data_IF_316770759855
#
_entry.id   IF_316770759855
#
_cell.length_a   1.000
_cell.length_b   1.000
_cell.length_c   1.000
_cell.angle_alpha   90.00
_cell.angle_beta   90.00
_cell.angle_gamma   90.00
#
_symmetry.space_group_name_H-M   'P 1'
#
loop_
_entity.id
_entity.type
_entity.pdbx_description
1 polymer ?
#
# COMPACT_ATOMS: atom_id res chain seq x y z
N UNK A 1 12.79 -17.02 2.94
CA UNK A 1 12.86 -15.17 2.41
C UNK A 1 11.47 -15.10 1.74
N UNK A 2 10.91 -15.87 1.34
CA UNK A 2 9.22 -14.95 1.26
C UNK A 2 8.65 -14.34 2.25
N UNK A 3 8.47 -15.45 3.63
CA UNK A 3 7.83 -14.94 4.72
C UNK A 3 8.32 -13.61 5.29
N UNK A 4 9.90 -13.65 5.16
CA UNK A 4 10.73 -12.36 5.66
C UNK A 4 10.21 -11.43 4.96
N UNK A 5 10.08 -11.26 3.66
CA UNK A 5 9.54 -10.33 2.63
C UNK A 5 8.31 -9.47 2.57
N UNK A 6 7.44 -10.70 2.89
CA UNK A 6 6.07 -10.45 3.75
C UNK A 6 5.87 -9.69 4.47
N UNK A 7 6.53 -10.27 5.68
CA UNK A 7 6.25 -9.08 7.18
C UNK A 7 7.02 -7.60 6.94
N UNK A 8 8.36 -7.64 5.90
CA UNK A 8 9.00 -6.50 6.12
C UNK A 8 8.24 -5.70 5.44
N UNK A 9 7.31 -6.20 4.39
CA UNK A 9 6.60 -5.33 3.15
C UNK A 9 5.34 -5.43 3.83
N UNK A 10 4.64 -5.90 4.50
CA UNK A 10 3.64 -5.46 5.31
C UNK A 10 3.55 -4.88 6.91
N UNK A 11 4.75 -4.31 7.19
CA UNK A 11 5.01 -4.02 8.07
C UNK A 11 4.98 -2.46 8.03
N UNK A 12 5.44 -1.88 6.74
CA UNK A 12 4.62 -0.24 6.51
C UNK A 12 3.62 0.03 6.62
N UNK A 13 2.89 -0.80 5.69
CA UNK A 13 1.39 -0.50 5.65
C UNK A 13 0.62 -0.99 6.88
N UNK A 14 0.76 -1.56 7.39
CA UNK A 14 0.14 -2.16 9.03
C UNK A 14 -0.01 -0.83 10.07
N UNK A 15 1.91 0.00 9.91
CA UNK A 15 1.54 1.29 10.66
C UNK A 15 1.00 2.37 9.89
N UNK A 16 1.29 2.16 8.33
CA UNK A 16 0.69 3.64 7.80
C UNK A 16 -1.14 3.61 7.71
N UNK A 17 -1.05 2.42 7.87
CA UNK A 17 -2.95 1.78 7.69
C UNK A 17 -3.55 2.73 9.53
N UNK A 18 -2.56 1.80 9.97
CA UNK A 18 -2.84 2.50 11.79
C UNK A 18 -2.97 4.48 11.78
N UNK A 19 -1.92 4.80 11.24
CA UNK A 19 -1.88 5.98 11.27
C UNK A 19 -3.06 7.12 10.02
N UNK A 20 -3.15 6.43 9.16
CA UNK A 20 -4.52 6.71 8.35
C UNK A 20 -5.80 6.66 9.08
N UNK A 21 -6.24 6.04 10.31
CA UNK A 21 -7.30 5.73 10.83
C UNK A 21 -7.46 6.54 11.92
N UNK A 22 -6.00 6.65 12.97
CA UNK A 22 -6.10 7.38 13.61
C UNK A 22 -5.63 8.87 13.86
N UNK A 23 -4.98 9.51 12.86
CA UNK A 23 -4.72 10.62 12.33
C UNK A 23 -5.37 11.13 11.42
N UNK A 24 -6.65 10.94 11.12
CA UNK A 24 -7.35 11.07 10.01
C UNK A 24 -7.36 12.10 9.73
N UNK A 25 -8.13 13.00 10.50
CA UNK A 25 -8.15 14.69 10.27
C UNK A 25 -6.59 15.28 9.99
N UNK A 26 -5.55 15.01 10.12
CA UNK A 26 -4.25 15.67 9.97
C UNK A 26 -4.26 15.29 8.95
N UNK A 27 -4.36 14.21 8.07
CA UNK A 27 -4.12 13.59 6.86
C UNK A 27 -4.84 14.10 6.16
N UNK A 28 -6.07 14.36 6.28
CA UNK A 28 -7.26 14.56 5.39
C UNK A 28 -6.85 16.21 4.75
N UNK A 29 -6.47 16.89 6.12
CA UNK A 29 -5.99 18.18 6.08
C UNK A 29 -4.66 18.41 5.02
N UNK A 30 -3.90 17.65 5.04
CA UNK A 30 -3.23 17.70 3.90
C UNK A 30 -3.19 16.84 2.91
N UNK A 31 -4.20 15.86 3.04
CA UNK A 31 -4.40 15.89 1.44
C UNK A 31 -6.00 16.69 0.48
N UNK A 32 -6.62 17.48 1.43
CA UNK A 32 -7.31 18.71 0.94
C UNK A 32 -6.80 19.73 0.20
N UNK A 33 -5.15 20.11 0.96
CA UNK A 33 -4.13 20.98 0.77
C UNK A 33 -3.98 21.10 -0.97
N UNK A 34 -3.63 19.30 -1.32
CA UNK A 34 -3.39 19.16 -2.64
C UNK A 34 -4.16 18.70 -3.72
N UNK A 35 -5.36 19.13 -3.05
CA UNK A 35 -6.24 18.85 -3.91
C UNK A 35 -7.36 17.32 -4.08
N UNK A 36 -6.83 16.71 -2.94
CA UNK A 36 -7.77 15.48 -3.01
C UNK A 36 -8.98 15.56 -3.57
N UNK A 37 -9.75 15.17 -4.01
CA UNK A 37 -11.22 14.55 -3.73
C UNK A 37 -12.10 13.74 -2.89
N UNK A 38 -12.66 14.33 -1.70
CA UNK A 38 -13.10 13.80 -0.50
C UNK A 38 -12.02 13.36 0.71
N UNK A 39 -11.72 13.93 0.58
CA UNK A 39 -10.04 13.98 1.18
C UNK A 39 -10.04 13.06 2.68
N UNK A 40 -11.26 13.24 3.52
CA UNK A 40 -11.37 12.64 4.72
C UNK A 40 -12.01 10.97 4.49
N UNK A 41 -12.54 10.81 3.52
CA UNK A 41 -13.33 9.67 2.97
C UNK A 41 -12.27 8.71 2.77
N UNK A 42 -11.24 9.38 1.28
CA UNK A 42 -10.05 8.71 0.81
C UNK A 42 -9.14 8.42 1.53
N UNK A 43 -8.53 9.12 2.97
CA UNK A 43 -7.98 8.57 4.03
C UNK A 43 -8.39 7.17 4.72
N UNK A 44 -9.47 7.61 4.98
CA UNK A 44 -10.38 5.88 5.86
C UNK A 44 -10.08 5.04 5.04
N UNK A 45 -10.54 5.05 3.63
CA UNK A 45 -10.35 3.65 2.58
C UNK A 45 -9.24 3.64 2.54
N UNK A 46 -8.26 4.65 2.16
CA UNK A 46 -6.74 3.80 2.15
C UNK A 46 -6.38 3.13 3.58
N UNK A 47 -6.55 3.59 4.23
CA UNK A 47 -6.06 3.02 5.73
C UNK A 47 -7.07 1.50 6.20
N UNK A 48 -8.30 1.46 5.68
CA UNK A 48 -8.64 0.74 5.90
C UNK A 48 -7.88 -0.49 5.08
N UNK A 49 -7.76 -0.23 3.57
CA UNK A 49 -7.23 -1.05 2.61
C UNK A 49 -5.85 -1.47 3.16
N UNK A 50 -5.03 -0.34 3.07
CA UNK A 50 -3.79 -0.76 4.05
C UNK A 50 -3.40 -1.54 5.16
N UNK A 51 -4.44 -1.48 6.35
CA UNK A 51 -4.83 -2.58 7.20
C UNK A 51 -4.90 -4.15 6.67
N UNK A 52 -6.24 -3.99 6.12
CA UNK A 52 -7.10 -5.23 5.72
C UNK A 52 -5.82 -5.95 4.55
N UNK A 53 -5.10 -5.58 3.83
CA UNK A 53 -4.34 -5.84 2.27
C UNK A 53 -3.18 -6.41 3.35
N UNK A 54 -2.23 -5.60 4.52
CA UNK A 54 -1.11 -5.71 4.84
C UNK A 54 -1.48 -7.16 5.31
N UNK A 55 -2.20 -7.63 6.96
CA UNK A 55 -2.73 -8.48 7.46
C UNK A 55 -2.79 -9.62 6.41
N UNK A 56 -3.53 -10.11 5.37
CA UNK A 56 -3.64 -10.86 3.89
C UNK A 56 -2.36 -11.37 4.00
N UNK A 57 -1.40 -10.77 3.69
CA UNK A 57 -0.65 -10.52 2.93
C UNK A 57 0.67 -11.08 3.91
N UNK A 58 0.67 -10.59 5.58
CA UNK A 58 1.02 -11.06 6.17
C UNK A 58 0.97 -12.50 6.54
N UNK A 59 0.12 -12.58 7.37
CA UNK A 59 -1.03 -14.16 7.40
C UNK A 59 -0.98 -15.04 5.90
N UNK A 60 -0.64 -14.63 4.87
CA UNK A 60 -0.90 -15.54 3.73
C UNK A 60 -2.38 -15.93 3.70
N UNK A 61 -3.30 -15.12 4.05
CA UNK A 61 -4.89 -14.94 3.69
C UNK A 61 -5.44 -14.51 2.37
N UNK A 62 -5.39 -15.02 1.44
CA UNK A 62 -5.35 -14.59 0.39
C UNK A 62 -4.69 -13.53 0.11
N UNK A 63 -3.39 -13.81 -0.15
CA UNK A 63 -2.11 -12.85 0.03
C UNK A 63 -2.14 -12.29 -1.45
N UNK A 64 -2.88 -12.82 -2.37
CA UNK A 64 -2.98 -11.76 -3.65
C UNK A 64 -4.10 -11.41 -3.91
N UNK A 65 -5.17 -11.66 -3.15
CA UNK A 65 -6.23 -10.47 -2.79
C UNK A 65 -5.59 -9.29 -2.22
N UNK A 66 -4.87 -9.60 -1.01
CA UNK A 66 -4.58 -8.63 0.00
C UNK A 66 -3.25 -7.90 -0.69
N UNK A 67 -2.42 -7.94 -1.73
CA UNK A 67 -1.72 -7.42 -2.67
C UNK A 67 -2.30 -6.53 -3.55
N UNK A 68 -3.53 -6.83 -4.02
CA UNK A 68 -4.15 -6.17 -4.57
C UNK A 68 -4.78 -5.00 -4.17
N UNK A 69 -5.32 -5.17 -2.80
CA UNK A 69 -5.45 -4.19 -2.27
C UNK A 69 -4.79 -3.40 -1.58
N UNK A 70 -3.50 -3.51 -1.20
CA UNK A 70 -2.38 -2.49 -0.99
C UNK A 70 -2.28 -2.00 -2.76
N UNK A 71 -2.01 -2.48 -3.39
CA UNK A 71 -1.89 -1.75 -4.81
C UNK A 71 -2.76 -0.79 -5.23
N UNK A 72 -4.22 -0.91 -4.88
CA UNK A 72 -5.35 -0.14 -5.02
C UNK A 72 -5.15 1.13 -3.98
N UNK A 73 -4.65 0.99 -2.73
CA UNK A 73 -4.24 2.26 -1.88
C UNK A 73 -3.09 2.57 -2.35
N UNK A 74 -2.22 2.64 -2.72
CA UNK A 74 -0.93 3.52 -2.92
C UNK A 74 -0.33 3.59 -4.35
N UNK A 75 -1.14 3.09 -5.30
CA UNK A 75 -1.14 3.45 -6.45
C UNK A 75 -1.86 4.83 -6.51
N UNK A 76 -3.40 5.48 -5.98
CA UNK A 76 -3.55 6.73 -6.46
C UNK A 76 -3.07 7.67 -5.58
N UNK A 77 -2.25 6.96 -4.31
CA UNK A 77 -1.52 7.95 -3.30
C UNK A 77 -0.56 8.38 -3.88
N UNK A 78 0.30 7.88 -4.76
CA UNK A 78 1.54 8.29 -5.49
C UNK A 78 1.56 9.56 -6.27
N UNK A 79 0.09 9.34 -7.38
CA UNK A 79 -0.17 10.60 -8.34
C UNK A 79 -0.87 11.06 -7.67
N UNK A 80 -2.05 11.00 -6.76
CA UNK A 80 -2.90 12.36 -5.96
C UNK A 80 -2.21 13.01 -4.98
N UNK A 81 -1.31 12.35 -4.27
CA UNK A 81 -0.80 12.86 -2.98
C UNK A 81 0.75 13.76 -3.29
N UNK A 82 1.31 12.62 -3.89
CA UNK A 82 2.57 13.11 -4.31
C UNK A 82 2.88 13.82 -5.85
N UNK A 83 2.08 14.75 -6.08
CA UNK A 83 2.35 15.79 -7.07
C UNK A 83 3.38 16.63 -7.01
N UNK A 84 4.53 15.63 -7.04
CA UNK A 84 5.66 16.71 -7.42
C UNK A 84 5.70 17.49 -8.38
N UNK A 85 5.25 17.45 -9.58
CA UNK A 85 5.66 18.39 -10.87
C UNK A 85 4.42 19.63 -10.58
N UNK A 86 3.78 19.61 -9.44
CA UNK A 86 3.10 21.24 -8.93
C UNK A 86 3.98 21.67 -8.01
N UNK A 87 4.89 21.30 -7.42
CA UNK A 87 6.12 22.19 -6.29
C UNK A 87 7.34 22.46 -7.17
N UNK A 88 8.05 23.56 -6.08
CA UNK A 88 9.07 23.83 -6.18
C UNK A 88 9.78 24.07 -5.61
N UNK A 89 11.19 24.47 -5.83
CA UNK A 89 12.26 24.10 -4.45
C UNK A 89 12.63 22.64 -3.82
N UNK A 90 12.75 22.94 -2.47
CA UNK A 90 12.86 21.71 -1.61
C UNK A 90 11.56 20.92 -1.61
N UNK A 91 10.36 21.67 -1.56
CA UNK A 91 9.11 20.58 -1.51
C UNK A 91 8.86 20.08 -2.96
N UNK A 92 9.58 20.15 -3.90
CA UNK A 92 9.23 19.48 -5.28
C UNK A 92 10.37 18.37 -4.67
N UNK A 93 11.42 18.32 -4.33
CA UNK A 93 12.11 17.57 -3.99
C UNK A 93 11.59 16.30 -3.46
N UNK A 94 11.11 17.00 -2.49
CA UNK A 94 10.33 15.76 -1.13
C UNK A 94 9.44 14.98 -1.82
N UNK A 95 8.48 16.03 -2.51
CA UNK A 95 7.03 14.97 -3.06
C UNK A 95 7.93 13.94 -4.42
N UNK A 96 9.33 14.60 -4.83
CA UNK A 96 9.07 13.40 -5.49
C UNK A 96 10.20 12.06 -4.83
N UNK A 97 10.69 12.54 -3.88
CA UNK A 97 10.96 10.91 -3.21
C UNK A 97 10.07 10.39 -2.70
N UNK A 98 9.12 11.42 -2.29
CA UNK A 98 7.48 10.02 -1.59
C UNK A 98 7.08 9.38 -2.83
N UNK A 99 6.63 10.45 -4.09
CA UNK A 99 6.27 9.82 -5.20
C UNK A 99 7.27 8.52 -5.85
N UNK A 100 8.39 8.15 -5.30
CA UNK A 100 9.17 7.58 -5.73
C UNK A 100 9.10 6.30 -5.44
N UNK A 101 9.08 6.52 -3.97
CA UNK A 101 8.80 4.96 -2.56
C UNK A 101 7.48 4.77 -3.10
N UNK A 102 6.32 5.45 -3.05
CA UNK A 102 5.05 5.00 -3.17
C UNK A 102 4.66 4.21 -4.52
N UNK A 103 5.36 4.52 -5.11
CA UNK A 103 5.45 4.17 -6.93
C UNK A 103 6.09 2.76 -6.75
N UNK A 104 7.62 2.40 -6.14
CA UNK A 104 8.23 1.45 -5.88
C UNK A 104 7.79 0.46 -4.54
N UNK A 105 6.45 1.09 -4.00
CA UNK A 105 5.82 -0.11 -3.04
C UNK A 105 4.48 -0.40 -3.93
N UNK A 106 3.93 0.19 -4.59
CA UNK A 106 2.97 -0.15 -5.86
C UNK A 106 3.18 -1.21 -6.55
N UNK A 107 4.82 -1.26 -6.96
CA UNK A 107 5.69 -2.25 -7.97
C UNK A 107 5.83 -3.69 -7.08
N UNK A 108 6.41 -3.42 -5.47
CA UNK A 108 6.37 -4.56 -4.56
C UNK A 108 5.05 -5.19 -4.75
N UNK A 109 3.52 -4.22 -4.32
CA UNK A 109 2.58 -5.09 -4.08
C UNK A 109 2.06 -5.76 -5.52
N UNK A 110 2.51 -5.44 -6.41
CA UNK A 110 2.08 -6.13 -8.11
C UNK A 110 3.20 -7.55 -8.06
N UNK A 111 4.72 -7.43 -7.63
CA UNK A 111 5.45 -8.59 -7.81
C UNK A 111 4.86 -9.68 -6.59
N UNK A 112 4.65 -9.26 -5.07
CA UNK A 112 3.83 -10.29 -4.21
C UNK A 112 2.62 -10.80 -5.07
N UNK A 113 1.60 -10.13 -5.49
CA UNK A 113 0.70 -10.16 -6.45
C UNK A 113 1.01 -11.70 -7.33
N UNK A 114 1.91 -11.38 -8.07
CA UNK A 114 1.99 -12.34 -9.29
C UNK A 114 3.22 -13.66 -8.50
N UNK A 115 3.83 -13.37 -7.32
CA UNK A 115 4.15 -14.35 -6.98
C UNK A 115 3.42 -15.28 -5.82
N UNK A 116 2.10 -15.05 -5.44
CA UNK A 116 1.26 -15.70 -4.93
C UNK A 116 0.65 -16.17 -5.82
N UNK A 117 -0.18 -15.47 -7.42
CA UNK A 117 -0.62 -15.86 -8.49
C UNK A 117 -0.13 -17.37 -9.06
N UNK A 118 1.43 -17.62 -9.22
CA UNK A 118 2.61 -18.21 -9.31
C UNK A 118 2.00 -19.60 -8.71
N UNK A 119 2.29 -19.07 -7.73
CA UNK A 119 1.91 -20.25 -6.36
C UNK A 119 1.36 -21.48 -6.83
N UNK A 120 -0.11 -21.09 -7.47
CA UNK A 120 -0.68 -21.99 -7.86
C UNK A 120 -0.11 -23.67 -8.36
N UNK A 121 1.12 -23.48 -8.61
CA UNK A 121 2.41 -24.01 -9.41
C UNK A 121 3.01 -25.11 -8.98
N UNK A 122 3.48 -24.32 -7.46
CA UNK A 122 4.86 -24.91 -6.24
C UNK A 122 4.19 -25.40 -5.27
N UNK A 123 4.55 -26.62 -4.69
CA UNK A 123 4.26 -27.34 -3.11
C UNK A 123 4.01 -26.55 -1.91
N UNK A 124 5.30 -25.24 -1.89
CA UNK A 124 5.08 -24.31 -0.52
C UNK A 124 5.88 -23.46 -0.20
N UNK A 125 5.05 -21.78 -0.63
CA UNK A 125 5.26 -20.41 -0.67
C UNK A 125 6.11 -20.12 0.85
N UNK A 126 5.98 -21.25 2.39
CA UNK A 126 6.51 -20.94 3.17
C UNK A 126 5.07 -20.98 4.06
N UNK A 127 5.01 -20.31 5.16
CA UNK A 127 3.75 -20.40 6.24
C UNK A 127 2.97 -19.40 5.56
N UNK A 128 1.64 -19.75 5.20
CA UNK A 128 0.54 -19.23 4.26
C UNK A 128 -0.74 -20.43 5.20
N UNK A 129 -1.67 -19.21 5.76
CA UNK A 129 -3.08 -20.06 5.74
C UNK A 129 -3.88 -20.46 4.92
N UNK A 130 -4.33 -19.77 3.70
CA UNK A 130 -5.11 -20.23 2.42
C UNK A 130 -3.57 -20.10 1.25
N UNK A 131 -4.63 -21.02 0.18
CA UNK A 131 -3.66 -20.42 -1.09
C UNK A 131 -4.47 -19.07 -1.40
N UNK A 132 -3.95 -18.40 -2.73
CA UNK A 132 -4.34 -17.59 -3.44
C UNK A 132 -6.23 -17.61 -4.11
N UNK A 133 -6.64 -16.49 -4.09
CA UNK A 133 -7.86 -16.49 -4.05
C UNK A 133 -8.21 -16.21 -5.84
N UNK A 134 -7.22 -16.03 -6.22
CA UNK A 134 -7.66 -16.03 -7.84
C UNK A 134 -6.38 -17.27 -8.47
#
# INVERSE_FOLDING_TARGET
MVLIARILFAAIFVASGIGHLTQTEAMAGYAKSVGVPAAKLSVIVSGVLMVVGSLSILLGIWGDLGSLLILVAVAPIAFLMHQFWKADGEARMNEQIQFNKTLSLAGGALALFALFALFALVPELGLTVTGPLF
#
